data_IF_394689913293
#
_entry.id   IF_394689913293
#
_cell.length_a   1.000
_cell.length_b   1.000
_cell.length_c   1.000
_cell.angle_alpha   90.00
_cell.angle_beta   90.00
_cell.angle_gamma   90.00
#
_symmetry.space_group_name_H-M   'P 1'
#
loop_
_entity.id
_entity.type
_entity.pdbx_description
1 polymer ?
#
# COMPACT_ATOMS: atom_id res chain seq x y z
N UNK A 1 3.08 -12.06 -9.44
CA UNK A 1 4.49 -12.52 -9.53
C UNK A 1 4.64 -13.22 -11.01
N UNK A 2 5.86 -12.67 -11.72
CA UNK A 2 6.26 -13.05 -13.13
C UNK A 2 7.07 -14.68 -13.11
N UNK A 3 7.88 -14.90 -11.87
CA UNK A 3 8.53 -15.97 -11.73
C UNK A 3 9.25 -16.09 -10.23
N UNK A 4 9.20 -17.32 -10.09
CA UNK A 4 10.08 -17.61 -8.54
C UNK A 4 10.66 -18.94 -8.94
N UNK A 5 12.25 -18.46 -8.37
CA UNK A 5 13.37 -19.61 -8.31
C UNK A 5 13.29 -20.20 -6.91
N UNK A 6 13.48 -21.63 -7.07
CA UNK A 6 13.22 -22.05 -5.37
C UNK A 6 14.82 -22.55 -5.42
N UNK A 7 15.26 -22.82 -4.68
CA UNK A 7 16.77 -22.85 -3.84
C UNK A 7 16.60 -24.02 -3.46
N UNK A 8 15.59 -24.89 -3.21
CA UNK A 8 15.67 -26.49 -2.91
C UNK A 8 16.12 -27.26 -4.26
N UNK A 9 16.34 -26.67 -5.69
CA UNK A 9 16.44 -27.49 -6.92
C UNK A 9 15.04 -28.00 -7.77
N UNK A 10 14.01 -27.16 -6.78
CA UNK A 10 12.75 -27.65 -7.37
C UNK A 10 12.53 -27.15 -8.81
N UNK A 11 11.27 -27.38 -9.67
CA UNK A 11 11.44 -26.83 -10.64
C UNK A 11 10.34 -24.92 -10.55
N UNK A 12 11.23 -24.08 -11.22
CA UNK A 12 10.72 -22.58 -11.07
C UNK A 12 9.40 -22.75 -11.38
N UNK A 13 8.75 -21.99 -10.91
CA UNK A 13 7.66 -21.23 -11.11
C UNK A 13 7.65 -20.31 -12.07
N UNK A 14 6.99 -20.17 -13.31
CA UNK A 14 7.11 -19.62 -14.41
C UNK A 14 5.19 -18.91 -14.44
N UNK A 15 4.84 -17.93 -14.35
CA UNK A 15 3.85 -17.43 -14.55
C UNK A 15 3.04 -17.59 -15.85
N UNK A 16 2.05 -18.17 -16.46
CA UNK A 16 1.43 -17.98 -17.58
C UNK A 16 1.07 -16.73 -17.58
N UNK A 17 0.65 -16.13 -18.48
CA UNK A 17 -0.21 -14.93 -18.97
C UNK A 17 -1.16 -14.94 -18.89
N UNK A 18 -1.78 -16.19 -19.57
CA UNK A 18 -3.14 -16.34 -19.51
C UNK A 18 -3.61 -15.51 -18.10
N UNK A 19 -4.78 -14.68 -18.44
CA UNK A 19 -5.88 -13.81 -17.62
C UNK A 19 -6.91 -15.27 -17.19
N UNK A 20 -6.88 -15.18 -15.66
CA UNK A 20 -8.23 -15.95 -15.70
C UNK A 20 -9.47 -14.81 -14.34
N UNK A 21 -10.60 -15.03 -15.16
CA UNK A 21 -11.53 -14.58 -14.34
C UNK A 21 -11.89 -14.76 -13.06
N UNK A 22 -11.83 -14.22 -11.66
CA UNK A 22 -11.85 -14.57 -10.55
C UNK A 22 -12.69 -13.81 -9.53
N UNK A 23 -13.24 -12.84 -10.19
CA UNK A 23 -14.32 -12.22 -9.90
C UNK A 23 -15.61 -11.79 -10.85
N UNK A 24 -16.70 -11.58 -10.58
CA UNK A 24 -18.02 -11.23 -11.53
C UNK A 24 -17.34 -9.23 -11.67
N UNK A 25 -17.99 -9.12 -13.24
CA UNK A 25 -17.67 -7.45 -13.55
C UNK A 25 -18.03 -6.78 -12.43
N UNK A 26 -19.61 -7.18 -12.15
CA UNK A 26 -20.49 -6.39 -11.22
C UNK A 26 -19.22 -5.75 -9.88
N UNK A 27 -18.75 -7.05 -9.59
CA UNK A 27 -18.31 -6.93 -8.50
C UNK A 27 -17.01 -6.36 -8.62
N UNK A 28 -16.31 -5.83 -9.11
CA UNK A 28 -14.85 -5.36 -9.82
C UNK A 28 -15.40 -3.99 -9.97
N UNK A 29 -16.31 -3.82 -10.22
CA UNK A 29 -16.79 -2.64 -10.49
C UNK A 29 -17.39 -2.00 -9.71
N UNK A 30 -18.12 -2.49 -8.69
CA UNK A 30 -18.20 -1.68 -7.17
C UNK A 30 -17.07 -2.13 -6.61
N UNK A 31 -16.13 -2.38 -6.21
CA UNK A 31 -14.55 -1.99 -5.88
C UNK A 31 -14.07 -1.18 -6.26
N UNK A 32 -14.05 -0.83 -7.40
CA UNK A 32 -13.59 0.32 -8.37
C UNK A 32 -14.12 1.41 -7.64
N UNK A 33 -15.55 1.43 -7.96
CA UNK A 33 -16.41 2.74 -7.33
C UNK A 33 -16.30 3.21 -6.23
N UNK A 34 -16.13 2.21 -5.20
CA UNK A 34 -15.62 2.33 -3.78
C UNK A 34 -14.69 3.06 -3.44
N UNK A 35 -13.45 2.72 -4.31
CA UNK A 35 -12.01 3.23 -4.59
C UNK A 35 -11.89 4.31 -4.91
N UNK A 36 -12.65 4.88 -5.91
CA UNK A 36 -13.13 5.91 -6.46
C UNK A 36 -13.92 7.26 -5.27
N UNK A 37 -14.65 6.81 -4.70
CA UNK A 37 -15.49 7.46 -3.39
C UNK A 37 -14.20 8.13 -2.72
N UNK A 38 -13.02 7.18 -2.16
CA UNK A 38 -12.32 7.24 -1.54
C UNK A 38 -11.48 8.67 -1.91
N UNK A 39 -11.63 9.02 -3.20
CA UNK A 39 -10.79 10.20 -3.86
C UNK A 39 -11.66 11.37 -4.39
N UNK A 40 -12.62 11.30 -4.55
CA UNK A 40 -13.61 12.34 -5.21
C UNK A 40 -14.91 12.28 -4.33
N UNK A 41 -15.29 11.53 -3.21
CA UNK A 41 -16.61 11.51 -2.55
C UNK A 41 -16.56 12.46 -1.06
N UNK A 42 -17.84 13.30 -1.20
CA UNK A 42 -17.95 13.94 -0.40
C UNK A 42 -18.04 14.10 0.87
N UNK A 43 -18.01 12.42 1.53
CA UNK A 43 -17.69 12.57 3.07
C UNK A 43 -16.24 11.93 3.18
N UNK A 44 -15.67 10.97 2.46
CA UNK A 44 -14.34 10.28 2.42
C UNK A 44 -13.69 10.74 2.04
N UNK A 45 -12.75 12.40 1.79
CA UNK A 45 -12.11 12.40 0.45
C UNK A 45 -10.96 12.77 1.18
N UNK A 46 -10.36 12.04 1.78
CA UNK A 46 -8.85 12.01 2.48
C UNK A 46 -8.05 11.89 1.44
N UNK A 47 -8.20 11.47 0.40
CA UNK A 47 -7.08 11.03 -0.90
C UNK A 47 -7.84 12.11 -2.18
N UNK A 48 -8.15 13.66 -1.55
CA UNK A 48 -8.53 14.31 -3.27
C UNK A 48 -7.35 14.90 -3.69
N UNK A 49 -5.96 14.43 -3.26
CA UNK A 49 -4.75 15.31 -3.74
C UNK A 49 -4.57 14.10 -5.09
N UNK A 50 -5.20 13.09 -4.79
CA UNK A 50 -5.12 12.11 -6.38
C UNK A 50 -6.21 12.32 -7.37
N UNK A 51 -7.00 13.17 -7.18
CA UNK A 51 -8.22 13.44 -8.26
C UNK A 51 -7.32 14.64 -9.37
N UNK A 52 -7.51 13.91 -10.43
CA UNK A 52 -7.72 13.91 -11.58
C UNK A 52 -8.55 14.00 -12.88
N UNK A 53 -8.80 14.42 -13.86
CA UNK A 53 -9.74 14.74 -14.87
C UNK A 53 -9.92 13.27 -15.18
N UNK A 54 -9.53 12.08 -14.54
CA UNK A 54 -9.67 11.00 -15.34
C UNK A 54 -10.04 9.93 -14.17
N UNK A 55 -10.73 8.78 -13.83
CA UNK A 55 -11.32 7.94 -13.08
C UNK A 55 -9.45 7.67 -12.24
N UNK A 56 -9.84 7.80 -10.95
CA UNK A 56 -8.48 7.23 -10.10
C UNK A 56 -9.39 6.31 -9.11
N UNK A 57 -8.44 5.11 -8.56
CA UNK A 57 -9.31 3.68 -7.91
C UNK A 57 -8.15 3.96 -6.34
N UNK A 58 -8.31 4.34 -5.69
CA UNK A 58 -7.30 4.31 -4.53
C UNK A 58 -8.17 3.66 -3.33
N UNK A 59 -7.15 3.45 -2.51
CA UNK A 59 -7.09 2.52 -1.51
C UNK A 59 -5.79 2.78 -0.35
N UNK A 60 -5.74 3.21 0.95
CA UNK A 60 -4.96 3.31 1.52
C UNK A 60 -4.93 2.01 2.65
N UNK A 61 -3.77 1.68 2.93
CA UNK A 61 -3.87 0.76 4.28
C UNK A 61 -2.69 0.83 5.60
N UNK A 62 -2.42 0.59 6.44
CA UNK A 62 -2.04 1.16 7.98
C UNK A 62 -2.04 -0.35 9.04
N UNK A 63 -1.09 -0.97 8.74
CA UNK A 63 -0.43 -1.77 10.23
C UNK A 63 0.01 -0.76 11.58
N UNK A 64 -0.32 -1.81 13.04
CA UNK A 64 0.68 -1.06 13.58
C UNK A 64 1.14 -2.12 14.43
N UNK A 65 2.04 -2.13 15.55
CA UNK A 65 2.93 -2.82 15.68
C UNK A 65 2.16 -3.77 16.90
N UNK A 66 1.09 -3.23 17.39
CA UNK A 66 -0.11 -4.18 18.41
C UNK A 66 0.75 -4.09 19.55
N UNK A 67 0.41 -5.20 20.37
CA UNK A 67 1.41 -5.37 21.93
C UNK A 67 3.05 -5.92 21.39
N UNK A 68 3.45 -6.71 20.70
CA UNK A 68 4.42 -6.62 20.19
C UNK A 68 5.52 -5.25 20.09
N UNK A 69 5.10 -4.71 20.07
CA UNK A 69 5.93 -2.80 20.10
C UNK A 69 6.38 -2.69 21.61
N UNK A 70 5.92 -3.12 22.67
CA UNK A 70 6.28 -2.55 23.62
C UNK A 70 7.61 -3.04 24.04
N UNK A 71 7.80 -4.67 23.59
CA UNK A 71 9.38 -4.78 23.56
C UNK A 71 10.25 -4.10 23.29
N UNK A 72 9.76 -3.70 22.24
CA UNK A 72 11.01 -2.51 21.49
C UNK A 72 10.39 -1.29 21.89
N UNK A 73 9.76 -0.69 23.60
CA UNK A 73 9.43 0.62 23.97
C UNK A 73 8.56 1.64 22.71
N UNK A 74 7.93 0.52 21.70
CA UNK A 74 6.93 1.37 20.97
C UNK A 74 5.57 1.96 21.20
N UNK A 75 4.81 3.18 21.52
CA UNK A 75 3.79 3.34 22.21
C UNK A 75 2.66 2.27 21.18
N UNK A 76 1.94 1.68 22.47
CA UNK A 76 0.71 1.00 21.66
C UNK A 76 0.26 1.94 20.88
N UNK A 77 0.00 1.17 19.34
CA UNK A 77 -0.93 2.16 18.55
C UNK A 77 -0.73 2.35 17.27
N UNK A 78 1.21 2.60 17.65
CA UNK A 78 1.92 3.27 16.97
C UNK A 78 1.71 2.84 15.30
N UNK A 79 1.82 3.50 14.27
CA UNK A 79 1.64 2.80 13.42
C UNK A 79 3.47 2.38 13.10
N UNK A 80 3.04 0.84 11.91
CA UNK A 80 4.50 0.22 11.42
C UNK A 80 4.58 0.30 9.85
N UNK A 81 3.61 0.25 9.40
CA UNK A 81 3.41 0.24 8.00
C UNK A 81 2.48 1.55 7.16
N UNK A 82 2.69 1.87 6.20
CA UNK A 82 1.78 2.37 5.50
C UNK A 82 2.17 2.61 4.05
N UNK A 83 0.62 2.05 3.78
CA UNK A 83 1.01 1.28 1.98
C UNK A 83 -0.45 2.47 1.42
N UNK A 84 -0.55 2.66 0.53
CA UNK A 84 -1.40 2.95 -0.69
C UNK A 84 -1.29 2.51 -2.05
N UNK A 85 -2.59 2.42 -2.62
CA UNK A 85 -2.45 1.91 -3.97
C UNK A 85 -3.45 2.60 -4.44
N UNK A 86 -3.11 3.04 -6.04
CA UNK A 86 -3.63 3.89 -6.66
C UNK A 86 -3.63 3.38 -7.90
N UNK A 87 -4.61 2.75 -8.58
CA UNK A 87 -5.02 2.46 -9.82
C UNK A 87 -5.92 3.73 -10.59
N UNK A 88 -5.29 3.24 -11.98
CA UNK A 88 -6.30 4.22 -13.06
C UNK A 88 -6.63 2.67 -14.57
N UNK A 89 -7.39 3.26 -15.57
CA UNK A 89 -7.60 2.19 -16.63
C UNK A 89 -7.02 1.68 -17.30
N UNK A 90 -5.53 1.87 -16.98
CA UNK A 90 -3.96 1.99 -17.27
C UNK A 90 -3.16 0.75 -16.59
N UNK A 91 -2.96 1.73 -15.53
CA UNK A 91 -1.93 1.79 -14.29
C UNK A 91 -2.17 1.10 -13.18
N UNK A 92 -1.41 0.43 -12.24
CA UNK A 92 -1.65 0.15 -10.86
C UNK A 92 -0.35 0.24 -10.43
N UNK A 93 -0.16 1.79 -9.28
CA UNK A 93 0.89 1.90 -8.36
C UNK A 93 0.99 1.40 -6.94
N UNK A 94 1.52 0.59 -6.39
CA UNK A 94 1.75 0.60 -5.07
C UNK A 94 2.35 1.12 -4.46
N UNK A 95 2.83 1.73 -3.44
CA UNK A 95 3.66 3.21 -2.12
C UNK A 95 3.84 2.18 -0.73
N UNK A 96 4.57 1.93 -0.17
CA UNK A 96 5.14 1.26 1.13
C UNK A 96 5.99 1.91 1.72
N UNK A 97 5.45 2.25 2.84
CA UNK A 97 6.61 3.39 3.98
C UNK A 97 6.17 2.50 5.11
N UNK A 98 7.80 2.05 5.54
CA UNK A 98 7.39 1.41 7.01
C UNK A 98 8.75 1.27 7.35
N UNK A 99 8.74 0.04 8.81
CA UNK A 99 9.77 0.05 9.11
C UNK A 99 9.54 -2.25 9.21
N UNK A 100 10.58 -2.39 8.80
CA UNK A 100 11.34 -4.07 8.63
C UNK A 100 11.28 -4.56 10.13
N UNK A 101 11.72 -3.99 11.20
CA UNK A 101 11.50 -4.78 12.34
C UNK A 101 11.87 -3.54 13.19
N UNK A 102 11.26 -3.51 14.92
CA UNK A 102 11.17 -2.82 15.79
C UNK A 102 12.76 -2.81 16.10
N UNK A 103 13.40 -1.47 16.45
CA UNK A 103 14.87 -1.63 17.46
C UNK A 103 14.30 -1.12 18.43
N UNK A 104 15.01 -1.70 19.65
CA UNK A 104 15.09 -0.74 20.98
C UNK A 104 15.86 0.00 21.29
N UNK A 105 15.16 1.38 21.98
CA UNK A 105 15.81 2.60 21.98
C UNK A 105 15.50 3.65 20.70
N UNK A 106 15.20 2.78 19.46
CA UNK A 106 15.45 3.69 17.80
C UNK A 106 13.80 4.04 17.95
N UNK A 107 13.65 5.01 16.92
CA UNK A 107 11.86 5.19 16.75
C UNK A 107 12.29 4.85 14.81
N UNK A 108 11.17 3.21 15.15
CA UNK A 108 11.08 2.52 14.62
C UNK A 108 9.71 2.33 14.36
N UNK A 109 8.96 3.82 14.06
CA UNK A 109 7.41 3.66 14.17
C UNK A 109 7.03 5.22 13.68
N UNK A 110 5.70 4.92 13.17
CA UNK A 110 5.23 6.28 13.22
C UNK A 110 4.02 6.43 13.99
N UNK A 111 4.16 8.10 14.52
CA UNK A 111 3.62 8.67 15.88
C UNK A 111 1.99 8.51 15.62
N UNK A 112 1.56 7.91 14.65
CA UNK A 112 0.04 7.80 14.55
C UNK A 112 -0.46 7.64 13.42
N UNK A 113 -1.56 6.62 13.78
CA UNK A 113 -2.25 6.32 12.54
C UNK A 113 -2.87 7.66 12.09
N UNK A 114 -2.68 8.91 12.45
CA UNK A 114 -3.87 9.51 11.98
C UNK A 114 -2.97 10.53 11.65
N UNK A 115 -1.39 10.21 11.38
CA UNK A 115 -0.56 11.14 10.92
C UNK A 115 -1.46 11.19 9.33
N UNK A 116 -1.43 12.46 9.08
CA UNK A 116 -1.96 13.25 7.95
C UNK A 116 -0.71 13.11 6.86
N UNK A 117 0.55 12.84 7.82
CA UNK A 117 1.97 12.67 7.13
C UNK A 117 1.15 10.82 6.27
N UNK A 118 0.12 11.35 5.19
CA UNK A 118 0.41 10.40 3.98
C UNK A 118 1.29 10.83 2.91
N UNK A 119 2.73 9.92 3.78
CA UNK A 119 3.51 9.93 3.28
C UNK A 119 3.43 9.46 2.06
N UNK A 120 2.93 7.98 1.59
CA UNK A 120 2.51 7.72 0.09
C UNK A 120 1.66 9.06 -0.84
N UNK A 121 1.06 10.32 -0.45
CA UNK A 121 0.74 10.58 -0.98
C UNK A 121 1.47 11.97 -1.57
N UNK A 122 2.39 12.27 -0.08
CA UNK A 122 3.36 13.43 -0.42
C UNK A 122 4.18 13.41 -0.92
N UNK A 123 4.91 12.19 -1.31
CA UNK A 123 6.25 11.49 -2.03
C UNK A 123 6.44 11.90 -3.39
N UNK A 124 5.50 13.26 -4.13
CA UNK A 124 5.58 13.55 -4.89
C UNK A 124 7.23 14.89 -4.85
N UNK A 125 7.41 14.68 -3.51
CA UNK A 125 8.75 15.80 -3.30
C UNK A 125 9.83 14.87 -2.13
N UNK A 126 10.86 14.39 -2.99
CA UNK A 126 11.80 13.89 -2.22
C UNK A 126 12.12 13.38 -1.42
N UNK A 127 11.48 12.03 -0.58
CA UNK A 127 12.92 11.60 0.62
C UNK A 127 12.76 9.47 0.22
N UNK A 128 13.66 9.67 0.19
CA UNK A 128 14.36 7.55 -0.25
C UNK A 128 12.75 6.82 -0.72
N UNK A 129 13.10 7.43 -2.04
CA UNK A 129 12.13 5.68 -3.24
C UNK A 129 13.38 4.25 -2.15
N UNK A 130 12.29 3.44 -1.27
CA UNK A 130 12.44 2.28 -1.61
C UNK A 130 11.98 1.73 -3.18
N UNK A 131 13.70 1.49 -4.06
CA UNK A 131 13.55 1.20 -5.43
C UNK A 131 12.86 -0.49 -4.78
N UNK A 132 11.54 -0.87 -5.33
CA UNK A 132 11.80 -2.13 -5.59
C UNK A 132 12.05 -2.32 -6.93
N UNK A 133 12.88 -3.28 -6.94
CA UNK A 133 13.81 -3.63 -8.08
C UNK A 133 12.82 -4.50 -9.06
N UNK A 134 13.04 -3.71 -10.12
CA UNK A 134 13.16 -4.34 -11.10
C UNK A 134 13.96 -4.98 -11.66
N UNK A 135 13.96 -6.09 -11.96
CA UNK A 135 15.28 -7.02 -12.55
C UNK A 135 14.31 -8.20 -13.43
#
# INVERSE_FOLDING_TARGET
VARIEFGDGSADYVADHEGRQVISEEAAYMASTLMQYCVEGPYFNYMQVLKRSYPVYAKTGTTDWGKDGLRFGIPEGAAKDKWMIASTSQTTNVVWVGYDKGVKDEKTYFDSRKSTENIPLLTGNRQKQCRMGTD
#
